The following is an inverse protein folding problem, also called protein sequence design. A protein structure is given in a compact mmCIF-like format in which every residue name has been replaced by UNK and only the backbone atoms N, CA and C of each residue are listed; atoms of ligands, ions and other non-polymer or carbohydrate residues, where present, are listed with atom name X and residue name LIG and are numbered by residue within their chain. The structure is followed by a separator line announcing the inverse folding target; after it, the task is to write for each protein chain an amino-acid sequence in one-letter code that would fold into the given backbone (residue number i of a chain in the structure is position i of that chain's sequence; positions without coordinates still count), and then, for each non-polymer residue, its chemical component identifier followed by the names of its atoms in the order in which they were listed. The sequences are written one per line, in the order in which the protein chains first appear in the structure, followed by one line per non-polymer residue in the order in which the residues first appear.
data_IF_244982380865
#
_entry.id   IF_244982380865
#
_cell.length_a   1.000
_cell.length_b   1.000
_cell.length_c   1.000
_cell.angle_alpha   90.00
_cell.angle_beta   90.00
_cell.angle_gamma   90.00
#
_symmetry.space_group_name_H-M   'P 1'
#
loop_
_entity.id
_entity.type
_entity.pdbx_description
1 polymer ?
#
# COMPACT_ATOMS: atom_id res chain seq x y z
N UNK A 1 -9.71 28.08 -10.32
CA UNK A 1 -8.46 27.48 -9.50
C UNK A 1 -8.70 26.50 -8.92
N UNK A 2 -8.75 25.18 -9.93
CA UNK A 2 -9.23 23.80 -9.49
C UNK A 2 -8.51 23.28 -8.56
N UNK A 3 -8.98 22.89 -7.59
CA UNK A 3 -8.86 22.11 -6.16
C UNK A 3 -8.62 21.08 -6.98
N UNK A 4 -7.58 20.41 -7.09
CA UNK A 4 -7.24 18.86 -7.38
C UNK A 4 -7.40 18.57 -5.88
N UNK A 5 -8.53 17.37 -6.36
CA UNK A 5 -8.71 16.46 -5.05
C UNK A 5 -7.42 15.33 -5.00
N UNK A 6 -6.81 15.76 -4.63
CA UNK A 6 -5.17 14.40 -4.40
C UNK A 6 -6.24 13.44 -3.46
N UNK A 7 -7.05 12.51 -4.91
CA UNK A 7 -7.85 11.09 -4.67
C UNK A 7 -6.70 10.50 -4.05
N UNK A 8 -7.26 9.74 -2.78
CA UNK A 8 -5.99 8.37 -2.24
C UNK A 8 -6.79 7.50 -2.32
N UNK A 9 -6.18 6.63 -2.92
CA UNK A 9 -6.94 5.53 -3.66
C UNK A 9 -6.08 4.75 -2.74
N UNK A 10 -6.88 3.79 -1.80
CA UNK A 10 -6.88 2.63 -0.94
C UNK A 10 -6.99 1.42 -2.47
N UNK A 11 -5.80 0.46 -1.95
CA UNK A 11 -5.66 -0.74 -2.73
C UNK A 11 -5.89 -1.72 -1.81
N UNK A 12 -6.22 -3.10 -2.12
CA UNK A 12 -6.24 -4.09 -1.40
C UNK A 12 -5.16 -4.87 -2.41
N UNK A 13 -4.10 -5.49 -1.97
CA UNK A 13 -2.99 -6.33 -2.30
C UNK A 13 -3.29 -7.38 -1.71
N UNK A 14 -3.17 -8.69 -2.31
CA UNK A 14 -3.61 -9.97 -2.28
C UNK A 14 -1.79 -10.96 -1.83
N UNK A 15 -1.76 -10.91 -0.86
CA UNK A 15 -1.35 -11.59 -0.27
C UNK A 15 -1.00 -12.98 0.00
N UNK A 16 0.03 -13.85 0.21
CA UNK A 16 -0.05 -15.43 0.04
C UNK A 16 -0.16 -15.29 1.70
N UNK A 17 -1.33 -16.17 2.28
CA UNK A 17 -1.78 -16.30 3.83
C UNK A 17 -0.90 -16.75 4.95
N UNK A 18 -0.35 -16.00 5.66
CA UNK A 18 0.52 -16.18 7.04
C UNK A 18 1.75 -15.12 6.53
N UNK A 19 1.81 -14.76 5.34
CA UNK A 19 3.15 -13.53 5.23
C UNK A 19 2.73 -12.34 4.72
N UNK A 20 1.89 -11.94 5.72
CA UNK A 20 1.13 -10.53 5.73
C UNK A 20 2.07 -9.83 6.42
N UNK A 21 2.58 -10.12 7.37
CA UNK A 21 3.93 -9.70 8.13
C UNK A 21 5.14 -9.11 7.06
N UNK A 22 5.77 -10.68 6.46
CA UNK A 22 7.13 -10.40 5.69
C UNK A 22 6.58 -8.84 4.43
N UNK A 23 5.39 -9.23 3.67
CA UNK A 23 4.57 -8.41 2.53
C UNK A 23 4.33 -6.81 3.04
N UNK A 24 4.01 -6.46 4.21
CA UNK A 24 4.20 -5.44 4.75
C UNK A 24 5.62 -4.54 4.79
N UNK A 25 6.15 -5.16 5.70
CA UNK A 25 8.20 -5.03 5.47
C UNK A 25 8.81 -5.24 3.98
N UNK A 26 7.94 -5.65 2.92
CA UNK A 26 9.18 -5.42 2.07
C UNK A 26 8.21 -4.26 1.27
N UNK A 27 6.87 -3.84 1.21
CA UNK A 27 6.41 -3.03 0.66
C UNK A 27 6.76 -1.81 1.37
N UNK A 28 6.85 -1.72 2.53
CA UNK A 28 7.31 -0.19 3.50
C UNK A 28 8.78 -0.12 3.21
N UNK A 29 9.76 -1.16 2.84
CA UNK A 29 11.26 -1.04 2.64
C UNK A 29 11.14 -0.46 1.06
N UNK A 30 10.30 -0.85 -0.08
CA UNK A 30 10.16 -0.69 -1.32
C UNK A 30 9.86 0.62 -1.24
N UNK A 31 8.76 0.76 -0.84
CA UNK A 31 7.90 2.59 -0.79
C UNK A 31 9.24 3.54 -0.01
N UNK A 32 9.97 3.16 0.95
CA UNK A 32 11.03 3.96 1.61
C UNK A 32 12.48 4.11 0.21
N UNK A 33 12.68 2.97 -0.15
CA UNK A 33 13.73 3.12 -0.97
C UNK A 33 13.52 3.97 -2.56
N UNK A 34 11.95 3.71 -2.93
CA UNK A 34 11.77 4.33 -3.83
C UNK A 34 11.40 5.76 -4.03
N UNK A 35 11.38 6.38 -3.09
CA UNK A 35 10.07 7.27 -2.62
C UNK A 35 8.94 7.18 -3.46
N UNK A 36 8.12 6.29 -3.04
CA UNK A 36 7.28 6.17 -3.40
C UNK A 36 5.93 6.86 -2.96
N UNK A 37 5.09 7.51 -3.17
CA UNK A 37 4.15 8.73 -2.74
C UNK A 37 3.01 7.56 -2.15
N UNK A 38 3.35 6.53 -1.03
CA UNK A 38 2.69 5.39 -0.21
C UNK A 38 2.72 6.05 0.92
N UNK A 39 1.77 6.36 1.79
CA UNK A 39 1.04 7.13 2.76
C UNK A 39 0.50 5.99 3.72
N UNK A 40 0.27 4.87 3.94
CA UNK A 40 -0.36 4.03 4.72
C UNK A 40 -0.42 2.79 4.21
N UNK A 41 -0.10 1.92 5.03
CA UNK A 41 -0.04 0.05 5.22
C UNK A 41 -0.95 -0.42 5.83
N UNK A 42 -2.10 -1.13 5.89
CA UNK A 42 -2.51 -1.50 6.78
C UNK A 42 -2.76 -3.18 6.78
N UNK A 43 -2.25 -3.60 7.95
CA UNK A 43 -2.41 -5.20 8.25
C UNK A 43 -3.65 -5.29 9.07
N UNK A 44 -5.02 -5.79 8.49
CA UNK A 44 -6.22 -6.18 9.15
C UNK A 44 -5.98 -7.90 10.27
N UNK A 45 -5.72 -7.81 11.30
CA UNK A 45 -5.98 -8.82 12.38
C UNK A 45 -6.90 -9.90 12.13
N UNK A 46 -7.88 -9.38 11.57
CA UNK A 46 -9.01 -10.57 11.37
C UNK A 46 -9.19 -11.04 9.82
N UNK A 47 -8.53 -10.23 8.74
CA UNK A 47 -8.40 -10.79 7.43
C UNK A 47 -7.43 -11.42 6.73
N UNK A 48 -7.06 -12.64 6.65
CA UNK A 48 -6.19 -13.16 6.10
C UNK A 48 -5.57 -12.90 4.52
N UNK A 49 -4.85 -12.89 4.08
CA UNK A 49 -4.16 -13.17 2.73
C UNK A 49 -4.12 -11.77 1.94
N UNK A 50 -4.39 -10.91 2.69
CA UNK A 50 -5.32 -9.39 2.36
C UNK A 50 -3.94 -8.08 3.14
N UNK A 51 -3.43 -7.37 2.46
CA UNK A 51 -2.91 -6.09 2.59
C UNK A 51 -3.62 -4.90 2.00
N UNK A 52 -4.31 -4.09 2.81
CA UNK A 52 -4.25 -2.72 2.44
C UNK A 52 -2.95 -1.60 2.14
N UNK A 53 -3.11 -0.45 1.41
CA UNK A 53 -2.10 0.36 0.89
C UNK A 53 -3.47 1.75 0.65
N UNK A 54 -2.36 2.71 0.83
CA UNK A 54 -2.70 3.90 0.33
C UNK A 54 -1.87 4.75 -0.01
N UNK A 55 -1.81 5.08 -1.54
CA UNK A 55 -0.84 5.65 -2.54
C UNK A 55 -1.74 6.56 -3.40
N UNK A 56 -0.79 7.81 -3.42
CA UNK A 56 -1.29 8.55 -4.15
C UNK A 56 -1.52 8.71 -5.99
N UNK A 57 -0.82 7.91 -6.30
CA UNK A 57 -1.48 7.14 -7.37
C UNK A 57 -1.15 5.38 -7.81
N UNK A 58 -2.22 5.09 -8.87
CA UNK A 58 -2.35 3.48 -9.02
C UNK A 58 -0.69 2.77 -9.45
N UNK A 59 -0.40 3.71 -9.98
CA UNK A 59 1.63 3.20 -10.31
C UNK A 59 2.29 3.00 -9.13
N UNK A 60 1.92 3.86 -8.18
CA UNK A 60 3.56 3.51 -6.68
C UNK A 60 2.69 2.48 -6.03
N UNK A 61 1.25 2.68 -6.37
CA UNK A 61 0.62 1.44 -5.27
C UNK A 61 1.34 -0.26 -6.11
N UNK A 62 1.28 -0.18 -7.34
CA UNK A 62 2.24 -1.16 -8.02
C UNK A 62 3.27 -1.34 -8.31
N UNK A 63 4.41 -0.09 -7.63
CA UNK A 63 5.82 -0.22 -7.60
C UNK A 63 6.37 -0.77 -6.00
N UNK A 64 5.54 -0.52 -5.21
CA UNK A 64 5.48 -0.51 -4.07
C UNK A 64 6.04 -2.23 -3.36
#
# INVERSE_FOLDING_TARGET
MAEKEEEMHIFALRTTANREDQVMDFVSSNAAKKKLEVYTIIRPHGMRSYVFLEAATRSDAEQA
#
